data_IF_077118869212
#
_entry.id   IF_077118869212
#
_cell.length_a   1.000
_cell.length_b   1.000
_cell.length_c   1.000
_cell.angle_alpha   90.00
_cell.angle_beta   90.00
_cell.angle_gamma   90.00
#
_symmetry.space_group_name_H-M   'P 1'
#
loop_
_entity.id
_entity.type
_entity.pdbx_description
1 polymer ?
#
# COMPACT_ATOMS: atom_id res chain seq x y z
N UNK A 1 2.29 14.91 19.09
CA UNK A 1 1.19 14.45 17.82
C UNK A 1 1.60 13.38 18.10
N UNK A 2 0.28 12.03 18.39
CA UNK A 2 0.16 10.86 18.09
C UNK A 2 -0.01 10.51 16.58
N UNK A 3 1.33 10.33 15.77
CA UNK A 3 0.61 9.52 14.57
C UNK A 3 0.31 8.32 14.41
N UNK A 4 -1.41 8.52 14.67
CA UNK A 4 -1.83 7.32 14.91
C UNK A 4 -1.96 6.15 13.42
N UNK A 5 -1.31 5.55 13.08
CA UNK A 5 -0.66 4.81 11.55
C UNK A 5 -2.10 3.66 12.11
N UNK A 6 -2.78 3.90 10.67
CA UNK A 6 -4.04 3.03 10.61
C UNK A 6 -3.66 1.46 10.47
N UNK A 7 -3.95 0.66 10.94
CA UNK A 7 -3.90 -0.75 11.02
C UNK A 7 -5.17 -1.76 10.78
N UNK A 8 -4.81 -2.49 10.04
CA UNK A 8 -5.29 -3.75 9.17
C UNK A 8 -5.43 -4.75 9.38
N UNK A 9 -5.86 -5.58 9.35
CA UNK A 9 -5.32 -7.03 9.79
C UNK A 9 -6.02 -7.46 7.86
N UNK A 10 -5.05 -8.55 7.57
CA UNK A 10 -4.90 -8.68 5.84
C UNK A 10 -6.50 -8.96 5.58
N UNK A 11 -7.19 -9.61 6.49
CA UNK A 11 -8.57 -10.41 5.81
C UNK A 11 -9.37 -9.00 5.82
N UNK A 12 -8.92 -7.68 6.59
CA UNK A 12 -10.39 -6.75 6.86
C UNK A 12 -9.54 -5.88 5.30
N UNK A 13 -8.36 -5.77 5.38
CA UNK A 13 -7.50 -4.69 4.04
C UNK A 13 -8.07 -5.55 3.03
N UNK A 14 -8.59 -7.20 2.28
CA UNK A 14 -9.10 -8.08 1.41
C UNK A 14 -10.41 -7.65 1.15
N UNK A 15 -10.95 -7.86 2.10
CA UNK A 15 -12.42 -6.85 2.15
C UNK A 15 -12.91 -5.60 1.71
N UNK A 16 -11.99 -4.82 2.08
CA UNK A 16 -11.92 -3.51 2.12
C UNK A 16 -10.72 -2.90 1.11
N UNK A 17 -10.39 -3.46 0.11
CA UNK A 17 -9.14 -3.27 -0.59
C UNK A 17 -9.54 -2.04 -1.23
N UNK A 18 -10.83 -0.89 -1.49
CA UNK A 18 -10.63 -0.29 -2.53
C UNK A 18 -10.45 1.02 -1.21
N UNK A 19 -10.93 0.72 -0.12
CA UNK A 19 -10.45 2.32 0.97
C UNK A 19 -9.35 1.95 1.24
N UNK A 20 -8.10 1.21 0.83
CA UNK A 20 -7.07 0.79 1.77
C UNK A 20 -6.36 1.21 0.57
N UNK A 21 -6.85 1.67 -0.81
CA UNK A 21 -5.86 2.07 -2.03
C UNK A 21 -6.62 3.68 -1.91
N UNK A 22 -7.59 4.17 -1.43
CA UNK A 22 -8.08 5.08 -1.26
C UNK A 22 -7.34 5.82 -0.45
N UNK A 23 -6.76 5.52 0.82
CA UNK A 23 -6.18 5.96 1.81
C UNK A 23 -4.50 6.00 1.35
N UNK A 24 -4.03 5.15 0.53
CA UNK A 24 -3.08 5.20 -0.16
C UNK A 24 -2.55 6.11 -1.21
N UNK A 25 -3.55 6.39 -1.93
CA UNK A 25 -3.60 7.35 -3.23
C UNK A 25 -3.73 8.70 -2.77
N UNK A 26 -4.34 9.37 -1.36
CA UNK A 26 -4.16 10.19 -0.17
C UNK A 26 -3.02 10.74 0.49
N UNK A 27 -1.95 9.34 -0.11
CA UNK A 27 -0.58 9.72 0.78
C UNK A 27 -0.76 9.13 2.39
N UNK A 28 -1.67 8.37 2.81
CA UNK A 28 -1.74 8.25 4.27
C UNK A 28 -1.17 6.74 4.42
N UNK A 29 -0.09 6.90 5.67
CA UNK A 29 0.86 5.81 6.02
C UNK A 29 -0.22 4.66 6.87
N UNK A 30 -0.17 3.46 6.20
CA UNK A 30 -1.03 2.21 6.64
C UNK A 30 -0.08 0.85 7.18
N UNK A 31 -0.74 0.53 7.57
CA UNK A 31 -0.31 -0.94 8.44
C UNK A 31 -1.30 -2.27 8.17
N UNK A 32 -0.58 -2.93 7.49
CA UNK A 32 -1.28 -4.15 7.10
C UNK A 32 -0.52 -5.11 7.83
N UNK A 33 -1.32 -6.60 9.51
CA UNK A 33 -0.91 -6.96 10.15
C UNK A 33 -1.40 -8.63 9.75
N UNK A 34 -0.58 -9.25 9.17
CA UNK A 34 -1.14 -10.64 8.65
C UNK A 34 -0.41 -11.52 9.96
N UNK A 35 -0.90 -12.75 10.17
CA UNK A 35 -0.70 -13.44 11.05
C UNK A 35 0.39 -14.04 11.34
N UNK A 36 0.73 -14.61 9.85
CA UNK A 36 2.14 -15.07 9.85
C UNK A 36 3.58 -14.33 9.17
N UNK A 37 3.46 -13.05 8.89
CA UNK A 37 4.12 -12.15 9.13
C UNK A 37 3.66 -10.88 8.71
N UNK A 38 5.33 -10.25 8.98
CA UNK A 38 4.93 -8.36 8.46
C UNK A 38 5.07 -8.28 7.07
N UNK A 39 4.39 -7.78 6.49
CA UNK A 39 5.52 -7.13 4.99
C UNK A 39 5.05 -5.48 4.84
N UNK A 40 6.33 -5.24 4.34
CA UNK A 40 6.82 -4.18 4.32
C UNK A 40 6.59 -3.72 2.69
N UNK A 41 5.28 -3.09 2.02
CA UNK A 41 5.99 -2.65 0.88
C UNK A 41 6.35 -1.52 0.25
N UNK A 42 7.16 -1.13 -0.08
CA UNK A 42 8.28 0.35 0.04
C UNK A 42 8.46 0.43 -1.58
N UNK A 43 7.79 1.34 -1.68
CA UNK A 43 7.77 2.03 -3.39
C UNK A 43 8.93 2.77 -3.78
N UNK A 44 10.01 2.43 -4.76
CA UNK A 44 11.50 2.55 -4.70
C UNK A 44 11.40 3.13 -6.41
N UNK A 45 11.35 4.47 -6.30
CA UNK A 45 11.72 4.67 -7.84
C UNK A 45 12.82 4.86 -8.44
N UNK A 46 13.05 4.09 -9.72
CA UNK A 46 14.24 3.93 -10.04
C UNK A 46 14.82 5.31 -11.13
N UNK A 47 13.55 5.63 -11.93
CA UNK A 47 13.55 6.86 -12.71
C UNK A 47 12.76 7.85 -12.26
N UNK A 48 12.72 8.95 -11.41
CA UNK A 48 11.78 9.99 -11.06
C UNK A 48 10.54 9.85 -11.08
N UNK A 49 10.25 8.18 -11.91
CA UNK A 49 8.35 7.81 -11.99
C UNK A 49 7.71 7.84 -10.53
N UNK A 50 6.32 8.49 -10.22
CA UNK A 50 5.73 8.29 -9.33
C UNK A 50 5.04 7.12 -9.15
N UNK A 51 4.70 6.92 -7.98
CA UNK A 51 3.81 5.58 -7.36
C UNK A 51 2.89 5.50 -8.61
N UNK A 52 1.74 6.76 -8.80
CA UNK A 52 0.77 6.63 -9.54
C UNK A 52 1.06 6.35 -11.01
N UNK A 53 1.85 6.66 -11.60
CA UNK A 53 2.09 6.30 -12.95
C UNK A 53 2.49 4.88 -13.10
N UNK A 54 3.06 4.37 -11.94
CA UNK A 54 3.37 3.05 -11.99
C UNK A 54 2.53 1.83 -11.68
N UNK A 55 1.51 2.30 -10.53
CA UNK A 55 0.37 1.31 -10.27
C UNK A 55 -0.62 1.64 -10.86
N UNK A 56 -0.67 2.60 -12.12
CA UNK A 56 -1.96 2.45 -13.10
C UNK A 56 -1.93 1.76 -13.92
N UNK A 57 -0.56 0.86 -14.18
CA UNK A 57 0.05 0.65 -15.21
C UNK A 57 -0.90 -0.95 -15.31
N UNK A 58 -1.09 -1.34 -14.04
CA UNK A 58 -1.50 -2.32 -13.89
C UNK A 58 -1.28 -3.80 -14.16
N UNK A 59 -0.75 -4.77 -13.82
CA UNK A 59 -0.03 -6.49 -13.93
C UNK A 59 1.49 -6.05 -13.56
N UNK A 60 2.14 -7.28 -13.12
CA UNK A 60 3.94 -7.56 -13.29
C UNK A 60 4.65 -6.79 -14.48
N UNK A 61 5.41 -5.92 -13.63
CA UNK A 61 6.37 -5.56 -14.60
C UNK A 61 7.24 -6.40 -15.09
N UNK A 62 7.69 -6.81 -16.50
CA UNK A 62 8.21 -7.77 -17.05
C UNK A 62 9.89 -7.35 -17.10
N UNK A 63 10.13 -7.94 -16.21
CA UNK A 63 11.96 -8.04 -16.01
C UNK A 63 12.17 -9.53 -16.48
#
# INVERSE_FOLDING_TARGET
MSNTIREWLRADAEQRIVDVFDDAKRGRVQRIVDREGVFELTFRADNGQNAADVLSRGGPSED
#
